data_IF_110271285324
#
_entry.id   IF_110271285324
#
_cell.length_a   1.000
_cell.length_b   1.000
_cell.length_c   1.000
_cell.angle_alpha   90.00
_cell.angle_beta   90.00
_cell.angle_gamma   90.00
#
_symmetry.space_group_name_H-M   'P 1'
#
loop_
_entity.id
_entity.type
_entity.pdbx_description
1 polymer ?
#
# COMPACT_ATOMS: atom_id res chain seq x y z
N UNK A 1 12.90 22.86 -8.88
CA UNK A 1 12.93 21.51 -8.66
C UNK A 1 11.89 21.09 -8.91
N UNK A 2 11.82 19.80 -9.97
CA UNK A 2 10.45 19.18 -10.32
C UNK A 2 10.84 17.95 -9.55
N UNK A 3 9.75 18.08 -9.11
CA UNK A 3 9.68 16.46 -7.90
C UNK A 3 9.27 15.87 -8.33
N UNK A 4 9.60 15.07 -8.91
CA UNK A 4 9.23 13.53 -10.02
C UNK A 4 7.73 13.12 -9.09
N UNK A 5 6.70 13.46 -10.24
CA UNK A 5 5.65 13.20 -9.95
C UNK A 5 5.30 11.41 -9.05
N UNK A 6 6.16 10.79 -9.80
CA UNK A 6 6.16 9.78 -9.55
C UNK A 6 6.68 8.98 -8.53
N UNK A 7 7.77 9.85 -7.95
CA UNK A 7 8.61 9.58 -6.76
C UNK A 7 7.97 9.75 -5.59
N UNK A 8 7.09 11.13 -6.18
CA UNK A 8 5.94 11.58 -4.94
C UNK A 8 5.00 10.65 -4.61
N UNK A 9 4.52 9.73 -5.34
CA UNK A 9 3.68 9.16 -5.85
C UNK A 9 4.11 7.81 -4.94
N UNK A 10 5.05 6.94 -4.64
CA UNK A 10 5.56 5.96 -4.54
C UNK A 10 6.16 6.25 -2.97
N UNK A 11 6.55 7.64 -2.49
CA UNK A 11 6.49 7.89 -1.35
C UNK A 11 5.01 8.55 -0.06
N UNK A 12 4.10 8.70 -0.80
CA UNK A 12 2.67 8.92 -0.50
C UNK A 12 2.11 7.19 0.01
N UNK A 13 2.42 6.37 -1.15
CA UNK A 13 2.02 5.19 -1.48
C UNK A 13 2.14 4.54 -0.14
N UNK A 14 3.98 4.63 0.23
CA UNK A 14 4.65 3.72 1.12
C UNK A 14 3.86 4.31 2.40
N UNK A 15 3.78 5.76 2.58
CA UNK A 15 3.06 6.38 3.63
C UNK A 15 1.96 6.11 4.00
N UNK A 16 1.31 5.54 3.04
CA UNK A 16 -0.49 4.82 3.28
C UNK A 16 -0.72 3.76 4.19
N UNK A 17 -0.02 2.95 3.10
CA UNK A 17 0.16 1.69 3.53
C UNK A 17 0.61 1.89 5.12
N UNK A 18 1.89 2.37 5.18
CA UNK A 18 2.86 2.21 7.07
C UNK A 18 1.71 2.17 7.84
N UNK A 19 0.60 4.13 7.44
CA UNK A 19 -0.10 4.46 8.30
C UNK A 19 -1.21 3.77 8.63
N UNK A 20 -1.61 2.68 7.60
CA UNK A 20 -2.78 1.62 7.69
C UNK A 20 -2.53 0.60 8.48
N UNK A 21 -0.96 0.06 8.24
CA UNK A 21 -0.90 -1.12 9.28
C UNK A 21 -0.27 -0.47 10.51
N UNK A 22 0.21 0.46 10.44
CA UNK A 22 0.44 1.00 12.19
C UNK A 22 -0.37 1.36 12.63
N UNK A 23 -2.04 1.62 12.26
CA UNK A 23 -3.17 1.77 12.64
C UNK A 23 -3.98 0.64 13.04
N UNK A 24 -3.76 -0.62 12.59
CA UNK A 24 -3.63 -1.84 13.12
C UNK A 24 -2.82 -2.48 14.07
N UNK A 25 -1.40 -1.80 13.89
CA UNK A 25 -0.73 -2.42 15.04
C UNK A 25 0.63 -2.21 14.35
N UNK A 26 1.61 -1.40 14.98
CA UNK A 26 3.24 -1.86 14.59
C UNK A 26 3.23 -3.15 14.31
N UNK A 27 3.31 -4.65 15.16
CA UNK A 27 3.52 -5.78 14.67
C UNK A 27 3.18 -6.51 13.08
N UNK A 28 2.29 -5.76 12.98
CA UNK A 28 1.44 -5.81 11.72
C UNK A 28 1.87 -5.28 10.47
N UNK A 29 2.42 -4.12 10.64
CA UNK A 29 3.46 -3.21 9.78
C UNK A 29 4.72 -4.10 9.45
N UNK A 30 5.40 -4.80 10.94
CA UNK A 30 6.94 -5.37 10.67
C UNK A 30 6.20 -6.91 9.87
N UNK A 31 5.73 -7.50 10.21
CA UNK A 31 5.01 -8.63 9.92
C UNK A 31 5.02 -8.96 7.98
N UNK A 32 4.13 -7.75 7.67
CA UNK A 32 3.71 -7.28 6.05
C UNK A 32 5.28 -6.75 5.43
N UNK A 33 5.54 -6.40 5.46
CA UNK A 33 7.18 -5.58 5.28
C UNK A 33 8.35 -6.55 5.11
N UNK A 34 8.18 -7.15 6.20
CA UNK A 34 9.07 -8.39 6.39
C UNK A 34 8.89 -9.41 5.30
N UNK A 35 7.66 -9.80 5.21
CA UNK A 35 7.21 -10.62 4.12
C UNK A 35 7.43 -10.22 2.56
N UNK A 36 7.22 -8.72 2.40
CA UNK A 36 6.59 -8.32 1.15
C UNK A 36 8.28 -8.62 0.70
N UNK A 37 9.27 -8.13 1.63
CA UNK A 37 10.64 -8.25 1.31
C UNK A 37 11.28 -9.91 1.47
N UNK A 38 10.63 -10.65 1.69
CA UNK A 38 10.98 -11.82 1.55
C UNK A 38 10.72 -13.03 0.66
N UNK A 39 9.56 -12.41 0.28
CA UNK A 39 8.37 -13.52 -1.09
C UNK A 39 8.85 -12.35 -2.25
N UNK A 40 8.93 -10.90 -2.18
CA UNK A 40 8.90 -10.53 -4.08
C UNK A 40 10.51 -9.60 -3.61
N UNK A 41 11.33 -9.76 -2.60
CA UNK A 41 12.03 -8.37 -2.29
C UNK A 41 11.97 -6.92 -2.70
N UNK A 42 10.21 -6.98 -2.35
CA UNK A 42 10.23 -5.51 -3.32
C UNK A 42 9.74 -4.55 -1.51
N UNK A 43 9.91 -3.92 -1.69
CA UNK A 43 9.78 -2.57 -0.80
C UNK A 43 8.22 -2.05 -1.05
N UNK A 44 7.38 -1.04 0.03
CA UNK A 44 6.10 -0.53 0.10
C UNK A 44 6.27 0.39 -1.17
N UNK A 45 7.37 1.06 -1.34
CA UNK A 45 7.30 2.06 -2.46
C UNK A 45 7.29 1.49 -3.60
N UNK A 46 7.62 0.06 -4.00
CA UNK A 46 7.44 -0.54 -5.15
C UNK A 46 5.89 -1.20 -4.73
N UNK A 47 4.92 -1.80 -4.02
CA UNK A 47 4.09 -2.29 -4.20
C UNK A 47 3.15 -1.03 -5.26
N UNK A 48 3.59 0.58 -5.13
CA UNK A 48 2.79 1.22 -6.14
C UNK A 48 2.87 1.19 -7.73
N UNK A 49 3.71 0.32 -8.36
CA UNK A 49 3.90 0.05 -9.29
C UNK A 49 3.66 -1.37 -9.38
N UNK A 50 3.60 -2.54 -8.08
CA UNK A 50 2.97 -3.87 -8.21
C UNK A 50 2.01 -3.98 -6.64
N UNK A 51 0.43 -3.44 -7.24
CA UNK A 51 -0.29 -3.58 -5.99
C UNK A 51 -0.91 -4.88 -6.13
N UNK A 52 -0.30 -5.95 -6.57
CA UNK A 52 -0.50 -7.45 -6.57
C UNK A 52 0.25 -8.05 -5.47
N UNK A 53 1.66 -7.57 -5.18
CA UNK A 53 2.22 -8.12 -4.42
C UNK A 53 2.44 -7.68 -3.24
N UNK A 54 1.18 -6.57 -2.95
CA UNK A 54 0.75 -6.39 -1.30
C UNK A 54 -0.70 -6.78 -1.42
N UNK A 55 -1.44 -7.33 -2.12
CA UNK A 55 -2.84 -8.33 -1.94
C UNK A 55 -2.21 -9.56 -1.65
N UNK A 56 -1.34 -10.10 -2.59
CA UNK A 56 -1.15 -11.05 -2.09
C UNK A 56 -0.70 -11.50 -0.56
N UNK A 57 0.22 -10.62 0.21
CA UNK A 57 1.03 -10.32 1.26
C UNK A 57 -0.34 -9.86 2.28
N UNK A 58 -1.23 -9.48 1.94
CA UNK A 58 -2.24 -8.80 2.70
C UNK A 58 -3.18 -10.15 2.83
N UNK A 59 -3.47 -10.81 2.23
CA UNK A 59 -4.80 -11.99 1.67
C UNK A 59 -3.66 -13.33 2.48
N UNK A 60 -2.36 -13.38 2.28
CA UNK A 60 -1.45 -14.20 3.37
C UNK A 60 -1.18 -14.15 4.81
N UNK A 61 -1.41 -12.88 5.38
CA UNK A 61 -0.86 -12.52 6.55
C UNK A 61 -2.39 -12.02 7.58
N UNK A 62 -3.38 -11.75 6.82
CA UNK A 62 -4.93 -11.25 7.14
C UNK A 62 -5.93 -12.20 6.96
N UNK A 63 -5.53 -13.04 5.96
CA UNK A 63 -6.68 -13.92 4.90
C UNK A 63 -8.11 -13.77 4.65
N UNK A 64 -9.10 -14.14 5.25
CA UNK A 64 -10.26 -13.74 5.00
C UNK A 64 -10.42 -11.71 5.48
N UNK A 65 -9.38 -11.24 6.09
CA UNK A 65 -10.02 -10.07 6.81
C UNK A 65 -9.49 -8.81 6.30
N UNK A 66 -8.08 -9.74 5.25
CA UNK A 66 -7.33 -9.11 3.81
C UNK A 66 -8.28 -7.70 3.00
N UNK A 67 -9.49 -7.84 3.26
CA UNK A 67 -10.22 -7.16 2.53
C UNK A 67 -10.85 -5.78 3.23
N UNK A 68 -10.86 -5.97 4.84
CA UNK A 68 -10.52 -4.78 5.32
C UNK A 68 -9.63 -3.84 5.36
N UNK A 69 -8.28 -4.52 5.42
CA UNK A 69 -6.79 -3.98 5.36
C UNK A 69 -6.76 -3.21 3.93
N UNK A 70 -7.66 -3.71 3.20
CA UNK A 70 -7.02 -3.08 1.67
C UNK A 70 -8.14 -1.75 1.74
N UNK A 71 -9.20 -1.98 2.32
CA UNK A 71 -10.38 -0.67 2.44
C UNK A 71 -9.99 0.44 2.98
N UNK A 72 -8.72 -0.12 4.41
CA UNK A 72 -8.58 1.23 5.11
C UNK A 72 -7.76 1.54 4.38
N UNK A 73 -6.76 0.87 3.82
CA UNK A 73 -5.26 1.50 2.85
C UNK A 73 -5.92 2.38 2.37
N UNK A 74 -7.07 2.18 1.40
CA UNK A 74 -8.02 2.67 0.07
C UNK A 74 -8.21 3.83 0.83
N UNK A 75 -8.99 3.90 1.59
CA UNK A 75 -9.54 5.15 2.66
C UNK A 75 -8.68 6.20 3.09
N UNK A 76 -7.44 5.99 3.97
CA UNK A 76 -6.19 6.46 4.18
C UNK A 76 -5.75 7.13 3.02
N UNK A 77 -5.40 6.07 1.69
CA UNK A 77 -5.12 7.03 0.41
C UNK A 77 -5.97 8.16 -0.12
N UNK A 78 -7.47 7.79 0.18
CA UNK A 78 -8.67 8.84 0.04
C UNK A 78 -8.53 10.17 0.40
N UNK A 79 -8.08 9.46 1.90
CA UNK A 79 -8.71 10.84 3.21
C UNK A 79 -6.69 11.63 3.43
N UNK A 80 -5.64 11.40 3.03
CA UNK A 80 -4.58 11.37 2.89
C UNK A 80 -4.17 12.21 1.76
N UNK A 81 -4.83 12.04 0.20
CA UNK A 81 -4.42 12.92 -1.00
C UNK A 81 -4.98 13.36 -1.74
N UNK A 82 -5.32 14.79 -1.97
CA UNK A 82 -5.65 15.86 -2.56
C UNK A 82 -5.38 15.47 -4.20
N UNK A 83 -6.35 15.26 -5.09
CA UNK A 83 -6.17 15.24 -6.21
C UNK A 83 -5.16 14.44 -7.16
N UNK A 84 -6.30 14.15 -8.06
CA UNK A 84 -5.39 13.00 -9.21
C UNK A 84 -4.47 12.09 -9.09
N UNK A 85 -3.86 11.80 -8.16
CA UNK A 85 -2.83 10.32 -8.01
C UNK A 85 -3.60 9.03 -7.51
N UNK A 86 -5.27 9.14 -7.05
CA UNK A 86 -5.74 8.23 -6.50
C UNK A 86 -6.63 7.00 -7.77
N UNK A 87 -7.09 8.18 -8.56
CA UNK A 87 -7.66 7.63 -9.51
C UNK A 87 -6.95 6.60 -10.73
N UNK A 88 -5.39 6.57 -11.18
CA UNK A 88 -4.83 5.38 -11.31
C UNK A 88 -4.63 4.23 -10.51
N UNK A 89 -4.17 4.43 -9.63
CA UNK A 89 -4.22 3.44 -8.46
C UNK A 89 -5.46 2.80 -8.54
N UNK A 90 -6.35 3.27 -7.85
CA UNK A 90 -8.27 2.63 -7.74
C UNK A 90 -8.89 1.79 -8.76
N UNK A 91 -8.04 2.57 -10.34
CA UNK A 91 -8.60 1.78 -11.40
C UNK A 91 -7.96 0.49 -11.88
N UNK A 92 -6.79 0.28 -11.45
CA UNK A 92 -5.91 -0.72 -11.63
C UNK A 92 -6.13 -1.73 -10.60
N UNK A 93 -6.17 -1.74 -9.16
CA UNK A 93 -6.87 -2.51 -8.11
C UNK A 93 -7.64 -2.83 -8.33
N UNK A 94 -8.52 -3.78 -9.51
CA UNK A 94 -10.04 -4.30 -9.65
C UNK A 94 -9.94 -4.52 -11.48
N UNK A 95 -8.91 -4.68 -11.99
CA UNK A 95 -9.20 -4.63 -13.43
C UNK A 95 -8.94 -6.14 -14.31
#
# INVERSE_FOLDING_TARGET
MYVDKKQVMKALTNFAIEKALLDIGKPVLDKVTNKLQKEYHCYLPDCYEHPEYLDHVLKTVFGSSSSTIVKSIKEQLIENMDDDGICLLVQKIGA
#
